data_IF_826629094900
#
_entry.id   IF_826629094900
#
_cell.length_a   1.000
_cell.length_b   1.000
_cell.length_c   1.000
_cell.angle_alpha   90.00
_cell.angle_beta   90.00
_cell.angle_gamma   90.00
#
_symmetry.space_group_name_H-M   'P 1'
#
loop_
_entity.id
_entity.type
_entity.pdbx_description
1 polymer ?
#
# COMPACT_ATOMS: atom_id res chain seq x y z
N UNK A 1 13.89 -9.26 -12.15
CA UNK A 1 12.73 -9.89 -11.10
C UNK A 1 11.93 -8.66 -10.94
N UNK A 2 10.98 -8.61 -10.92
CA UNK A 2 9.63 -8.13 -10.44
C UNK A 2 9.70 -7.87 -8.89
N UNK A 3 10.22 -6.58 -8.30
CA UNK A 3 9.95 -6.66 -7.12
C UNK A 3 8.44 -6.41 -6.32
N UNK A 4 8.08 -7.31 -5.93
CA UNK A 4 6.43 -7.11 -5.43
C UNK A 4 6.13 -6.30 -4.27
N UNK A 5 5.76 -5.52 -4.03
CA UNK A 5 5.38 -4.89 -2.87
C UNK A 5 5.01 -5.73 -1.46
N UNK A 6 5.99 -5.76 -0.36
CA UNK A 6 5.56 -6.47 0.57
C UNK A 6 4.19 -5.77 1.46
N UNK A 7 3.68 -4.46 1.06
CA UNK A 7 2.30 -3.96 1.67
C UNK A 7 1.56 -3.21 0.64
N UNK A 8 0.50 -3.91 0.66
CA UNK A 8 -0.78 -3.14 -0.79
C UNK A 8 -1.97 -3.25 -0.23
N UNK A 9 -2.80 -2.60 -0.63
CA UNK A 9 -4.04 -2.13 -0.17
C UNK A 9 -5.58 -2.04 -0.93
N UNK A 10 -6.22 -2.57 -0.93
CA UNK A 10 -8.25 -3.09 -1.44
C UNK A 10 -8.50 -2.19 -0.53
N UNK A 11 -9.12 -0.92 -1.46
CA UNK A 11 -9.12 -0.49 -2.61
C UNK A 11 -7.60 -0.17 -2.68
N UNK A 12 -7.07 0.08 -3.85
CA UNK A 12 -5.37 0.29 -4.39
C UNK A 12 -5.50 1.14 -4.15
N UNK A 13 -5.92 2.34 -4.02
CA UNK A 13 -6.05 4.34 -3.57
C UNK A 13 -6.32 4.27 -2.20
N UNK A 14 -5.65 4.63 -1.23
CA UNK A 14 -6.44 5.13 -0.08
C UNK A 14 -5.67 6.63 0.37
N UNK A 15 -6.72 7.53 0.20
CA UNK A 15 -6.61 8.32 0.47
C UNK A 15 -6.71 9.34 1.56
N UNK A 16 -6.41 10.72 1.92
CA UNK A 16 -5.40 10.83 3.44
C UNK A 16 -6.76 10.97 4.39
N UNK A 17 -8.35 11.27 3.54
CA UNK A 17 -9.40 11.07 4.76
C UNK A 17 -10.15 10.41 4.07
N UNK A 18 -9.78 8.72 3.64
CA UNK A 18 -10.41 7.78 3.70
C UNK A 18 -11.67 7.25 4.85
N UNK A 19 -12.43 7.23 4.50
CA UNK A 19 -13.38 6.55 5.97
C UNK A 19 -14.57 5.46 5.66
N UNK A 20 -13.95 5.05 4.73
CA UNK A 20 -14.66 3.40 4.31
C UNK A 20 -13.80 2.28 4.98
N UNK A 21 -14.47 1.17 4.86
CA UNK A 21 -13.68 -0.18 5.32
C UNK A 21 -12.29 -0.22 4.18
N UNK A 22 -11.37 -0.70 4.77
CA UNK A 22 -9.96 -0.91 3.30
C UNK A 22 -9.35 -2.24 4.00
N UNK A 23 -8.44 -3.23 3.18
CA UNK A 23 -7.83 -3.83 3.97
C UNK A 23 -6.14 -3.08 3.64
N UNK A 24 -5.26 -3.59 4.37
CA UNK A 24 -3.84 -3.64 4.15
C UNK A 24 -3.59 -5.19 4.02
N UNK A 25 -2.95 -5.46 2.62
CA UNK A 25 -2.52 -7.04 2.33
C UNK A 25 -0.81 -6.73 2.92
N UNK A 26 -0.47 -7.62 3.22
CA UNK A 26 0.65 -7.86 3.87
C UNK A 26 1.62 -9.42 3.41
N UNK A 27 2.75 -8.84 2.57
CA UNK A 27 3.41 -10.47 1.98
C UNK A 27 4.34 -11.07 2.86
N UNK A 28 4.59 -11.62 3.83
CA UNK A 28 5.59 -12.56 4.22
C UNK A 28 7.17 -12.78 4.04
N UNK A 29 6.64 -13.18 2.53
CA UNK A 29 7.35 -13.89 1.54
C UNK A 29 8.39 -12.37 0.85
N UNK A 30 8.01 -11.48 1.25
CA UNK A 30 9.24 -9.98 0.55
C UNK A 30 9.66 -9.46 1.68
N UNK A 31 10.77 -8.21 1.23
CA UNK A 31 11.64 -7.65 2.17
C UNK A 31 12.36 -9.25 2.74
N UNK A 32 12.77 -9.26 4.37
CA UNK A 32 13.97 -9.74 4.76
C UNK A 32 13.35 -11.48 4.59
N UNK A 33 12.03 -11.65 4.53
CA UNK A 33 11.83 -12.79 4.65
C UNK A 33 11.60 -13.35 5.95
N UNK A 34 11.55 -12.29 6.81
CA UNK A 34 11.47 -12.96 8.39
C UNK A 34 10.51 -13.34 9.45
N UNK A 35 9.55 -12.85 8.33
CA UNK A 35 7.80 -13.28 8.75
C UNK A 35 6.98 -14.48 8.39
N UNK A 36 8.25 -14.87 7.22
CA UNK A 36 7.57 -16.22 6.65
C UNK A 36 7.58 -17.39 7.62
N UNK A 37 6.37 -18.33 7.67
CA UNK A 37 5.75 -19.14 7.80
C UNK A 37 4.89 -19.51 9.29
N UNK A 38 4.96 -17.88 9.75
CA UNK A 38 3.94 -17.58 10.62
C UNK A 38 2.81 -18.22 11.37
N UNK A 39 2.09 -18.03 11.94
CA UNK A 39 0.73 -19.26 12.41
C UNK A 39 0.04 -17.93 12.74
N UNK A 40 0.37 -16.37 13.47
CA UNK A 40 -0.67 -15.73 13.91
C UNK A 40 0.16 -14.42 13.71
N UNK A 41 -0.55 -13.42 13.30
CA UNK A 41 -0.22 -12.05 12.46
C UNK A 41 -0.75 -10.64 13.18
N UNK A 42 0.04 -10.11 13.61
CA UNK A 42 -0.58 -8.52 14.17
C UNK A 42 -0.18 -7.73 14.10
N UNK A 43 -1.00 -6.03 13.68
CA UNK A 43 -0.06 -5.15 13.30
C UNK A 43 0.51 -4.20 14.64
N UNK A 44 1.66 -3.93 14.39
CA UNK A 44 1.43 -2.64 15.76
C UNK A 44 1.81 -1.71 14.34
N UNK A 45 1.02 -0.45 14.84
CA UNK A 45 0.97 0.10 13.59
C UNK A 45 0.52 1.76 14.31
N UNK A 46 0.39 2.78 13.41
CA UNK A 46 0.25 4.29 13.67
C UNK A 46 0.63 4.72 12.27
N UNK A 47 0.63 6.16 12.22
CA UNK A 47 0.94 7.07 11.49
C UNK A 47 1.39 8.19 11.19
N UNK A 48 2.20 8.39 10.21
CA UNK A 48 3.17 9.52 9.54
C UNK A 48 2.15 10.89 9.23
N UNK A 49 2.36 11.95 10.07
CA UNK A 49 1.11 12.91 9.46
C UNK A 49 2.00 14.02 9.58
N UNK A 50 0.96 14.96 8.73
CA UNK A 50 1.51 16.33 8.48
C UNK A 50 2.34 16.82 9.94
N UNK A 51 2.26 16.39 11.20
CA UNK A 51 3.17 16.62 12.29
C UNK A 51 4.33 16.03 12.55
N UNK A 52 4.52 14.68 12.19
CA UNK A 52 5.72 14.24 12.18
C UNK A 52 6.56 14.87 11.25
N UNK A 53 7.81 14.78 12.65
CA UNK A 53 9.10 15.44 11.94
C UNK A 53 10.01 14.43 11.05
N UNK A 54 9.52 13.12 11.04
CA UNK A 54 10.31 12.05 10.62
C UNK A 54 9.57 10.95 10.09
N UNK A 55 9.55 9.89 9.66
CA UNK A 55 9.30 8.41 9.40
C UNK A 55 9.37 7.49 10.48
N UNK A 56 10.69 8.25 11.94
CA UNK A 56 10.00 7.00 12.72
C UNK A 56 9.33 8.14 13.92
N UNK A 57 8.56 9.28 14.21
CA UNK A 57 8.06 9.89 14.57
C UNK A 57 6.42 9.88 14.15
N UNK A 58 5.97 8.44 14.62
CA UNK A 58 4.54 7.59 14.74
C UNK A 58 3.55 8.60 15.46
N UNK A 59 2.93 8.57 15.13
CA UNK A 59 1.40 9.26 15.35
C UNK A 59 0.18 8.23 16.06
N UNK A 60 -0.17 8.84 16.81
CA UNK A 60 -1.75 7.49 16.88
C UNK A 60 -1.26 6.16 17.04
N UNK A 61 -0.16 5.58 17.33
CA UNK A 61 0.18 4.58 17.79
C UNK A 61 -0.21 3.74 18.24
N UNK A 62 0.05 2.33 18.14
CA UNK A 62 -0.97 1.31 19.21
C UNK A 62 0.69 0.75 20.48
N UNK A 63 0.27 0.33 21.34
CA UNK A 63 1.19 -0.38 22.06
C UNK A 63 1.82 -1.32 21.82
N UNK A 64 3.25 -1.64 22.15
CA UNK A 64 3.88 -2.51 21.74
C UNK A 64 3.80 -3.89 22.01
N UNK A 65 3.23 -4.73 21.26
CA UNK A 65 2.72 -6.13 21.71
C UNK A 65 1.29 -6.07 21.99
N UNK A 66 0.88 -5.41 21.53
CA UNK A 66 -1.13 -4.88 21.74
C UNK A 66 -1.41 -6.02 20.54
N UNK A 67 -2.24 -7.20 21.23
CA UNK A 67 -2.57 -8.67 20.42
C UNK A 67 -4.55 -8.23 20.74
N UNK A 68 -4.96 -6.66 20.69
CA UNK A 68 -6.32 -6.57 20.53
C UNK A 68 -6.58 -7.54 19.11
N UNK A 69 -8.35 -8.19 18.72
CA UNK A 69 -8.55 -8.19 17.50
C UNK A 69 -8.44 -7.37 16.82
N UNK A 70 -8.61 -6.17 17.12
CA UNK A 70 -8.54 -4.75 16.19
C UNK A 70 -7.28 -4.95 15.39
N UNK A 71 -6.11 -5.46 15.91
CA UNK A 71 -4.64 -4.96 15.08
C UNK A 71 -4.62 -7.10 14.38
N UNK A 72 -5.34 -7.73 14.73
CA UNK A 72 -5.06 -9.16 14.16
C UNK A 72 -5.15 -9.37 12.50
N UNK A 73 -4.49 -9.60 12.32
CA UNK A 73 -4.47 -10.18 10.63
C UNK A 73 -4.93 -10.96 10.11
N UNK A 74 -5.92 -11.18 9.18
CA UNK A 74 -6.46 -12.70 8.72
C UNK A 74 -5.67 -13.10 7.43
N UNK A 75 -4.89 -14.50 8.09
CA UNK A 75 -4.39 -15.59 6.66
C UNK A 75 -5.38 -15.61 5.75
N UNK A 76 -4.82 -15.14 4.51
CA UNK A 76 -5.45 -15.01 2.86
C UNK A 76 -5.29 -15.83 2.12
N UNK A 77 -3.97 -16.01 1.90
CA UNK A 77 -3.25 -17.46 1.29
C UNK A 77 -1.72 -17.50 2.23
N UNK A 78 -1.40 -18.93 1.76
CA UNK A 78 0.57 -19.23 2.63
C UNK A 78 0.81 -17.67 2.48
N UNK A 79 1.75 -17.19 3.43
CA UNK A 79 2.23 -16.16 3.69
C UNK A 79 2.02 -15.05 3.35
N UNK A 80 0.34 -14.39 3.15
CA UNK A 80 -0.11 -13.54 2.65
C UNK A 80 -1.48 -13.32 4.37
N UNK A 81 -1.41 -12.07 4.44
CA UNK A 81 -2.44 -11.81 5.50
C UNK A 81 -2.79 -9.98 5.11
N UNK A 82 -3.80 -10.10 6.14
CA UNK A 82 -4.94 -9.04 5.85
C UNK A 82 -5.27 -8.17 7.07
N UNK A 83 -5.02 -7.17 7.25
CA UNK A 83 -5.29 -6.40 7.95
C UNK A 83 -6.83 -5.61 7.81
N UNK A 84 -8.22 -5.47 8.41
CA UNK A 84 -9.35 -4.77 7.70
C UNK A 84 -8.67 -3.32 8.83
N UNK A 85 -8.75 -2.24 8.14
CA UNK A 85 -9.13 -0.78 8.81
C UNK A 85 -10.65 -0.78 8.66
N UNK A 86 -11.12 -0.73 9.76
CA UNK A 86 -12.71 -0.62 9.96
C UNK A 86 -12.94 0.77 10.73
N UNK A 87 -13.82 1.29 9.16
CA UNK A 87 -14.60 2.52 9.14
C UNK A 87 -13.49 4.04 8.84
N UNK A 88 -12.48 3.51 7.99
CA UNK A 88 -11.65 4.27 7.43
C UNK A 88 -11.14 4.85 8.67
N UNK A 89 -9.98 5.59 8.56
CA UNK A 89 -8.20 6.55 9.20
C UNK A 89 -8.30 6.53 10.39
N UNK A 90 -9.74 7.78 10.27
CA UNK A 90 -9.86 8.24 11.86
C UNK A 90 -10.67 7.24 13.05
N UNK A 91 -11.03 6.78 12.20
CA UNK A 91 -12.28 5.19 13.28
C UNK A 91 -11.13 4.47 13.46
N UNK A 92 -10.33 4.31 12.61
CA UNK A 92 -9.53 3.00 13.28
C UNK A 92 -8.07 3.95 14.14
N UNK A 93 -7.32 4.66 13.69
CA UNK A 93 -6.38 5.55 14.70
C UNK A 93 -6.92 6.38 15.48
N UNK A 94 -7.87 7.01 15.34
CA UNK A 94 -8.14 8.12 16.33
C UNK A 94 -8.75 9.44 14.91
N UNK A 95 -9.52 10.68 15.89
CA UNK A 95 -9.60 11.63 15.35
C UNK A 95 -8.60 12.48 15.35
N UNK A 96 -7.81 13.16 13.81
CA UNK A 96 -7.04 13.77 13.91
C UNK A 96 -7.09 15.14 14.88
N UNK A 97 -6.03 16.05 15.05
CA UNK A 97 -5.80 16.89 15.35
C UNK A 97 -6.28 18.09 14.48
N UNK A 98 -7.04 19.09 14.90
CA UNK A 98 -7.47 20.39 13.90
C UNK A 98 -6.26 20.25 12.69
N UNK A 99 -6.66 20.57 11.27
CA UNK A 99 -5.51 21.10 10.64
C UNK A 99 -4.09 20.15 10.23
N UNK A 100 -4.36 18.84 11.39
CA UNK A 100 -3.50 17.62 10.52
C UNK A 100 -4.06 16.55 9.92
N UNK A 101 -3.11 16.12 9.31
CA UNK A 101 -2.72 15.22 7.98
C UNK A 101 -2.30 13.97 7.81
N UNK A 102 -3.12 12.93 8.01
CA UNK A 102 -2.35 11.46 7.88
C UNK A 102 -1.91 11.72 6.33
N UNK A 103 -0.48 11.35 6.19
CA UNK A 103 0.27 11.14 5.08
C UNK A 103 0.79 9.76 4.74
N UNK A 104 0.88 8.78 5.98
CA UNK A 104 1.20 7.03 5.64
C UNK A 104 0.91 6.52 6.75
N UNK A 105 0.45 5.10 6.26
CA UNK A 105 0.42 4.50 7.34
C UNK A 105 1.30 3.61 7.69
N UNK A 106 1.31 3.55 8.95
CA UNK A 106 3.19 2.86 9.08
C UNK A 106 2.59 1.54 10.01
N UNK A 107 3.32 0.11 9.82
CA UNK A 107 3.52 -0.97 10.53
C UNK A 107 4.46 -1.60 10.49
N UNK A 108 4.80 -2.21 12.05
CA UNK A 108 5.59 -3.33 12.11
C UNK A 108 4.68 -4.65 12.21
N UNK A 109 4.70 -5.73 11.30
CA UNK A 109 4.17 -6.73 11.16
C UNK A 109 4.78 -7.64 12.51
N UNK A 110 4.18 -8.40 13.17
CA UNK A 110 4.70 -9.61 13.78
C UNK A 110 3.68 -10.39 14.19
N UNK A 111 4.68 -11.64 14.81
CA UNK A 111 3.92 -12.93 15.35
C UNK A 111 3.46 -12.63 17.03
N UNK A 112 2.70 -13.32 17.45
CA UNK A 112 2.00 -13.21 18.39
C UNK A 112 2.83 -12.78 19.89
N UNK A 113 4.05 -13.43 20.21
CA UNK A 113 4.85 -13.33 20.84
C UNK A 113 5.66 -12.44 20.52
N UNK A 114 5.66 -11.46 19.17
CA UNK A 114 7.24 -11.05 19.20
C UNK A 114 8.09 -11.40 18.88
N UNK A 115 8.49 -12.38 18.80
CA UNK A 115 9.69 -13.18 18.22
C UNK A 115 10.10 -13.21 16.86
N UNK A 116 9.57 -12.77 16.26
CA UNK A 116 9.20 -12.35 14.62
C UNK A 116 8.53 -11.24 14.40
N UNK A 117 9.24 -10.42 13.62
CA UNK A 117 8.94 -8.98 13.01
C UNK A 117 9.45 -8.64 12.20
N UNK A 118 8.35 -7.99 10.91
CA UNK A 118 8.94 -7.01 9.62
C UNK A 118 9.84 -5.74 10.38
N UNK A 119 10.59 -5.35 9.27
CA UNK A 119 10.78 -3.59 8.90
C UNK A 119 9.93 -3.22 9.48
N UNK A 120 9.82 -1.74 9.78
CA UNK A 120 9.17 -0.53 9.41
C UNK A 120 8.26 -0.44 8.03
N UNK A 121 7.53 -0.93 7.83
CA UNK A 121 6.95 -0.46 6.57
C UNK A 121 5.76 0.75 6.76
N UNK A 122 5.53 1.32 5.71
CA UNK A 122 4.93 2.25 4.89
C UNK A 122 4.02 1.76 3.54
N UNK A 123 2.42 2.18 3.98
CA UNK A 123 1.98 2.56 2.84
C UNK A 123 1.41 4.26 2.68
N UNK A 124 1.96 4.77 1.63
CA UNK A 124 1.66 6.10 1.36
C UNK A 124 0.43 6.53 1.20
N UNK A 125 -0.55 7.40 1.39
CA UNK A 125 -2.03 8.39 1.28
C UNK A 125 -1.82 9.06 0.25
N UNK A 126 -2.73 8.94 -0.76
CA UNK A 126 -2.93 9.90 -1.07
C UNK A 126 -3.68 11.09 -1.51
N UNK A 127 -3.13 12.60 -1.66
CA UNK A 127 -4.06 13.75 -1.56
C UNK A 127 -5.22 13.32 -2.21
N UNK A 128 -6.92 14.21 -0.98
CA UNK A 128 -8.03 13.74 -1.87
C UNK A 128 -8.26 15.01 -3.00
N UNK A 129 -9.17 14.00 -3.54
CA UNK A 129 -9.41 14.98 -4.95
C UNK A 129 -8.32 15.15 -6.20
N UNK A 130 -6.97 14.42 -5.87
CA UNK A 130 -6.52 14.60 -6.88
C UNK A 130 -6.39 12.80 -7.72
N UNK A 131 -6.54 12.74 -8.89
CA UNK A 131 -6.14 11.43 -9.94
C UNK A 131 -4.52 11.16 -9.98
N UNK A 132 -4.60 10.06 -9.46
CA UNK A 132 -3.54 9.29 -9.21
C UNK A 132 -3.23 8.53 -10.41
N UNK A 133 -2.23 8.21 -11.06
CA UNK A 133 -1.39 7.35 -12.49
C UNK A 133 -0.68 6.96 -11.72
N UNK A 134 -0.87 5.31 -11.53
CA UNK A 134 0.55 4.28 -11.22
C UNK A 134 0.64 3.31 -12.64
N UNK A 135 1.90 3.19 -13.15
CA UNK A 135 2.90 2.54 -14.28
C UNK A 135 3.34 1.60 -13.11
N UNK A 136 2.57 0.07 -12.80
CA UNK A 136 2.70 -1.19 -12.65
C UNK A 136 4.10 -1.73 -13.33
N UNK A 137 3.47 -1.85 -14.85
CA UNK A 137 4.82 -2.48 -15.22
C UNK A 137 4.77 -1.34 -16.40
N UNK A 138 6.02 -1.24 -17.20
CA UNK A 138 7.66 -1.68 -16.42
C UNK A 138 7.76 -1.29 -15.20
N UNK A 139 8.32 -1.68 -14.30
CA UNK A 139 8.71 -0.75 -13.31
C UNK A 139 10.12 0.60 -13.37
N UNK A 140 9.33 1.71 -12.92
CA UNK A 140 10.46 2.30 -12.77
C UNK A 140 12.25 2.14 -13.00
N UNK A 141 12.78 2.79 -13.95
CA UNK A 141 14.23 2.35 -14.27
C UNK A 141 14.80 1.26 -14.67
N UNK A 142 13.78 -0.17 -14.86
CA UNK A 142 13.61 -1.67 -15.61
C UNK A 142 14.25 -1.07 -16.60
N UNK A 143 15.48 -2.15 -16.85
CA UNK A 143 15.82 -2.78 -18.66
C UNK A 143 15.42 -3.57 -19.19
N UNK A 144 15.19 -3.72 -20.87
CA UNK A 144 14.62 -4.72 -21.02
C UNK A 144 15.87 -4.62 -22.40
N UNK A 145 15.41 -6.32 -23.09
CA UNK A 145 16.77 -6.47 -24.07
C UNK A 145 15.75 -5.94 -25.52
N UNK A 146 16.72 -5.50 -26.47
CA UNK A 146 16.36 -5.23 -27.94
C UNK A 146 15.96 -6.01 -28.10
N UNK A 147 14.65 -6.07 -28.87
CA UNK A 147 13.97 -6.90 -29.71
C UNK A 147 12.62 -7.99 -28.24
N UNK A 148 12.69 -7.62 -27.32
CA UNK A 148 12.06 -8.10 -26.06
C UNK A 148 10.68 -7.15 -26.21
N UNK A 149 9.61 -8.11 -25.81
CA UNK A 149 8.15 -7.63 -25.84
C UNK A 149 7.68 -7.19 -24.51
N UNK A 150 7.48 -5.89 -24.16
CA UNK A 150 7.63 -4.91 -22.82
C UNK A 150 6.03 -5.06 -22.54
N UNK A 151 5.63 -5.86 -21.60
CA UNK A 151 4.76 -5.49 -20.91
C UNK A 151 4.32 -4.37 -20.53
N UNK A 152 3.13 -3.73 -20.87
CA UNK A 152 2.60 -2.06 -19.73
C UNK A 152 1.44 -2.45 -19.21
N UNK A 153 1.12 -2.31 -18.09
CA UNK A 153 0.51 -1.35 -17.10
C UNK A 153 -0.05 -0.39 -16.53
N UNK A 154 -0.94 0.25 -16.49
CA UNK A 154 -1.14 1.46 -16.01
C UNK A 154 -2.47 1.34 -15.24
N UNK A 155 -2.54 1.72 -13.77
CA UNK A 155 -4.18 2.04 -13.06
C UNK A 155 -4.19 3.58 -12.70
N UNK A 156 -5.25 3.94 -12.31
CA UNK A 156 -5.72 5.52 -12.45
C UNK A 156 -6.44 5.17 -10.92
N UNK A 157 -6.70 5.93 -10.22
CA UNK A 157 -7.43 6.29 -8.84
C UNK A 157 -9.16 6.41 -9.97
N UNK A 158 -9.24 6.75 -10.95
CA UNK A 158 -10.75 7.44 -11.22
C UNK A 158 -10.55 6.94 -12.47
N UNK A 159 -11.95 6.80 -13.21
CA UNK A 159 -12.14 6.10 -14.63
C UNK A 159 -11.47 7.76 -15.17
N UNK A 160 -10.82 7.68 -16.62
CA UNK A 160 -9.87 8.46 -17.12
C UNK A 160 -10.86 8.71 -18.83
N UNK A 161 -11.34 10.06 -18.96
CA UNK A 161 -11.70 9.68 -20.47
C UNK A 161 -11.01 9.63 -21.22
N UNK A 162 -9.30 9.05 -21.07
CA UNK A 162 -7.84 8.76 -21.89
C UNK A 162 -7.36 8.47 -21.58
N UNK A 163 -6.21 7.44 -21.62
CA UNK A 163 -5.11 6.93 -21.03
C UNK A 163 -4.08 6.52 -22.45
N UNK A 164 -3.43 7.18 -22.53
CA UNK A 164 -2.53 7.06 -23.80
C UNK A 164 -0.89 6.89 -23.41
N UNK A 165 -0.32 5.58 -23.69
CA UNK A 165 1.18 5.59 -23.88
C UNK A 165 1.69 5.83 -24.90
N UNK A 166 3.14 6.69 -24.68
CA UNK A 166 4.55 7.20 -25.69
C UNK A 166 5.44 6.60 -25.36
N UNK A 167 6.23 5.79 -26.07
CA UNK A 167 7.37 5.80 -26.18
C UNK A 167 8.36 6.60 -27.40
N UNK A 168 8.70 7.09 -27.21
CA UNK A 168 10.17 8.28 -27.74
C UNK A 168 8.71 9.17 -29.05
N UNK A 169 8.04 9.52 -28.08
CA UNK A 169 7.36 10.51 -28.48
C UNK A 169 5.94 9.83 -29.27
N UNK A 170 6.05 8.65 -29.74
CA UNK A 170 5.34 7.36 -30.82
C UNK A 170 4.26 6.94 -29.80
N UNK A 171 2.94 7.37 -30.15
CA UNK A 171 1.83 6.39 -29.15
C UNK A 171 1.95 4.88 -29.71
N UNK A 172 1.96 3.98 -28.48
CA UNK A 172 1.84 2.70 -28.68
C UNK A 172 0.77 2.09 -28.11
N UNK A 173 0.00 2.76 -27.16
CA UNK A 173 -1.15 2.19 -26.32
C UNK A 173 -2.50 3.73 -26.06
N UNK A 174 -3.63 2.88 -26.22
CA UNK A 174 -4.81 4.07 -25.95
C UNK A 174 -5.92 3.66 -24.98
N UNK A 175 -6.29 3.40 -24.55
CA UNK A 175 -7.58 3.42 -23.92
C UNK A 175 -8.60 4.46 -23.18
N UNK A 176 -10.04 3.93 -23.59
CA UNK A 176 -10.72 5.67 -22.72
C UNK A 176 -12.05 5.02 -22.17
N UNK A 177 -12.29 5.54 -21.34
CA UNK A 177 -13.64 5.33 -20.18
C UNK A 177 -13.46 4.51 -19.06
N UNK A 178 -12.01 4.27 -19.22
CA UNK A 178 -11.43 3.17 -17.89
C UNK A 178 -10.47 3.35 -16.62
N UNK A 179 -9.97 2.83 -15.76
CA UNK A 179 -9.09 2.89 -14.55
C UNK A 179 -7.96 2.32 -14.59
N UNK A 180 -7.40 2.48 -16.34
CA UNK A 180 -6.31 1.38 -16.44
C UNK A 180 -6.09 0.78 -18.02
N UNK A 181 -4.53 0.58 -18.06
CA UNK A 181 -4.65 0.13 -19.47
C UNK A 181 -3.30 -0.84 -19.71
N UNK A 182 -3.95 -1.95 -20.07
CA UNK A 182 -2.83 -3.14 -20.34
C UNK A 182 -2.39 -3.46 -21.35
N UNK A 183 -1.38 -3.85 -21.73
CA UNK A 183 -0.92 -3.98 -23.54
C UNK A 183 0.93 -4.30 -23.49
N UNK A 184 0.90 -4.78 -24.55
CA UNK A 184 2.71 -4.92 -24.95
C UNK A 184 2.77 -4.57 -26.35
#
# INVERSE_FOLDING_TARGET
>A
LISLAQVTSDPQFITTNYSSDFDIIFDATQGGGGMKDITTCYAHTGLITSKSSNDSDWKYGTAWGDNDDKYKLTKIEDNKWKLTIKGGIEAFYGSLLEGEVAKKLCFVFRSEGSDKQSEDLFYELYPEGEVIVDLKTPANNSTAEIGETLAIEVVTSAIMDKIEIYVDNKKVLENAGETGLKGS
#
